data_IF_958478780030
#
_entry.id   IF_958478780030
#
_cell.length_a   1.000
_cell.length_b   1.000
_cell.length_c   1.000
_cell.angle_alpha   90.00
_cell.angle_beta   90.00
_cell.angle_gamma   90.00
#
_symmetry.space_group_name_H-M   'P 1'
#
loop_
_entity.id
_entity.type
_entity.pdbx_description
1 polymer ?
#
# COMPACT_ATOMS: atom_id res chain seq x y z
N UNK A 1 -27.95 4.10 3.39
CA UNK A 1 -26.53 4.31 3.16
C UNK A 1 -26.46 3.62 2.21
N UNK A 2 -25.29 3.50 1.04
CA UNK A 2 -24.43 2.51 0.46
C UNK A 2 -23.22 2.23 1.09
N UNK A 3 -23.08 1.09 1.48
CA UNK A 3 -21.41 0.78 2.43
C UNK A 3 -19.99 1.26 1.92
N UNK A 4 -19.33 2.13 2.39
CA UNK A 4 -18.21 2.24 1.71
C UNK A 4 -17.32 1.44 1.24
N UNK A 5 -16.86 0.63 -0.17
CA UNK A 5 -16.09 -0.24 -0.13
C UNK A 5 -14.64 -0.05 0.31
N UNK A 6 -14.28 -1.18 1.05
CA UNK A 6 -13.09 -1.46 1.94
C UNK A 6 -12.03 -2.04 0.48
N UNK A 7 -11.05 -1.51 0.42
CA UNK A 7 -9.89 -2.07 -0.79
C UNK A 7 -8.56 -1.89 0.19
N UNK A 8 -8.12 -2.99 -0.19
CA UNK A 8 -6.78 -3.63 0.10
C UNK A 8 -5.72 -3.47 -0.67
N UNK A 9 -4.82 -2.40 -1.34
CA UNK A 9 -3.44 -2.60 -2.75
C UNK A 9 -2.53 -2.81 -1.76
N UNK A 10 -1.78 -3.64 -2.40
CA UNK A 10 -0.06 -3.84 -2.16
C UNK A 10 0.91 -3.32 -3.22
N UNK A 11 1.55 -2.67 -2.85
CA UNK A 11 2.40 -1.66 -3.96
C UNK A 11 3.68 -2.03 -3.64
N UNK A 12 4.95 -1.51 -4.57
CA UNK A 12 6.15 -1.18 -4.04
C UNK A 12 7.07 -2.41 -4.43
N UNK A 13 8.26 -2.54 -3.68
CA UNK A 13 9.09 -3.21 -4.19
C UNK A 13 8.95 -4.79 -2.72
N UNK A 14 9.52 -5.56 -2.75
CA UNK A 14 9.35 -6.38 -1.01
C UNK A 14 10.53 -7.44 -1.60
N UNK A 15 11.42 -7.58 -0.54
CA UNK A 15 12.71 -8.50 -0.30
C UNK A 15 12.27 -9.70 0.09
N UNK A 16 12.85 -11.18 -0.71
CA UNK A 16 12.84 -12.41 -0.59
C UNK A 16 14.29 -12.16 -0.15
N UNK A 17 14.37 -12.90 1.05
CA UNK A 17 16.20 -13.01 1.51
C UNK A 17 16.21 -13.95 1.20
N UNK A 18 17.66 -13.87 1.10
CA UNK A 18 18.64 -15.57 0.42
C UNK A 18 19.25 -16.28 1.83
N UNK A 19 19.97 -15.09 1.86
CA UNK A 19 21.01 -15.02 3.16
C UNK A 19 21.20 -13.94 3.73
N UNK A 20 22.29 -14.11 4.70
CA UNK A 20 22.71 -12.85 5.63
C UNK A 20 22.89 -11.38 4.42
N UNK A 21 23.46 -11.41 3.16
CA UNK A 21 24.00 -10.28 2.46
C UNK A 21 22.82 -10.04 1.57
N UNK A 22 22.41 -11.33 0.83
CA UNK A 22 21.64 -11.19 -0.48
C UNK A 22 20.37 -11.26 0.18
N UNK A 23 19.11 -10.76 -0.99
CA UNK A 23 17.99 -10.98 -0.81
C UNK A 23 17.47 -10.50 -3.20
N UNK A 24 16.43 -11.10 -3.25
CA UNK A 24 15.58 -11.00 -4.49
C UNK A 24 14.68 -9.84 -4.17
N UNK A 25 14.25 -8.82 -5.35
CA UNK A 25 13.30 -7.78 -5.01
C UNK A 25 12.55 -7.88 -6.18
N UNK A 26 11.80 -7.44 -6.49
CA UNK A 26 10.93 -6.79 -7.71
C UNK A 26 11.21 -5.23 -7.31
N UNK A 27 11.44 -4.93 -9.10
CA UNK A 27 11.94 -3.50 -9.45
C UNK A 27 10.18 -2.89 -9.48
N UNK A 28 9.70 -2.31 -8.27
CA UNK A 28 8.87 -1.91 -8.76
C UNK A 28 8.34 0.00 -8.11
N UNK A 29 8.22 1.03 -8.12
CA UNK A 29 8.33 2.36 -7.79
C UNK A 29 7.28 2.44 -6.71
N UNK A 30 5.61 1.70 -7.14
CA UNK A 30 4.37 1.59 -6.27
C UNK A 30 3.58 3.50 -7.39
N UNK A 31 3.98 3.72 -7.93
CA UNK A 31 3.58 4.67 -8.97
C UNK A 31 1.81 3.98 -9.51
N UNK A 32 2.31 3.08 -9.56
CA UNK A 32 0.54 2.42 -10.60
C UNK A 32 -0.40 2.34 -9.18
N UNK A 33 0.18 1.39 -7.78
CA UNK A 33 -0.75 1.55 -7.01
C UNK A 33 -1.18 2.63 -5.96
N UNK A 34 -0.46 3.66 -6.08
CA UNK A 34 -0.68 5.73 -5.51
C UNK A 34 -1.55 5.99 -6.67
N UNK A 35 -1.77 5.78 -7.69
CA UNK A 35 -2.69 6.22 -8.65
C UNK A 35 -3.79 5.59 -8.50
N UNK A 36 -3.85 3.96 -8.32
CA UNK A 36 -4.90 3.56 -8.23
C UNK A 36 -5.69 3.57 -6.74
N UNK A 37 -4.93 4.29 -5.89
CA UNK A 37 -5.53 4.24 -4.42
C UNK A 37 -5.93 5.87 -4.56
N UNK A 38 -5.55 6.32 -5.02
CA UNK A 38 -6.05 8.21 -4.79
C UNK A 38 -7.03 7.90 -5.80
N UNK A 39 -7.29 7.05 -7.01
CA UNK A 39 -8.82 7.12 -7.94
C UNK A 39 -9.86 6.03 -6.84
N UNK A 40 -9.64 4.79 -6.26
CA UNK A 40 -10.05 4.48 -5.13
C UNK A 40 -10.54 5.38 -4.18
N UNK A 41 -9.83 6.57 -3.76
CA UNK A 41 -10.20 7.02 -2.97
C UNK A 41 -11.39 8.63 -3.28
N UNK A 42 -10.82 8.63 -4.29
CA UNK A 42 -11.55 9.79 -5.10
C UNK A 42 -13.62 8.84 -5.18
N UNK A 43 -13.34 7.68 -5.33
CA UNK A 43 -14.63 7.17 -5.35
C UNK A 43 -15.20 6.85 -4.25
N UNK A 44 -14.90 7.71 -3.03
CA UNK A 44 -14.97 7.09 -1.53
C UNK A 44 -14.66 6.20 -0.86
N UNK A 45 -13.66 5.17 -1.37
CA UNK A 45 -13.61 3.72 -0.98
C UNK A 45 -12.80 4.09 0.49
N UNK A 46 -12.47 3.20 1.39
CA UNK A 46 -11.15 2.82 2.15
C UNK A 46 -10.88 2.10 2.15
N UNK A 47 -9.43 2.74 1.76
CA UNK A 47 -8.22 2.02 1.42
C UNK A 47 -7.24 2.12 2.44
N UNK A 48 -6.82 0.61 2.44
CA UNK A 48 -5.56 0.24 2.87
C UNK A 48 -4.43 0.08 1.89
N UNK A 49 -3.11 0.59 2.49
CA UNK A 49 -2.35 0.56 1.32
C UNK A 49 -1.09 0.29 1.58
N UNK A 50 -0.59 -1.15 1.69
CA UNK A 50 0.41 -1.54 1.88
C UNK A 50 1.36 -1.77 1.02
N UNK A 51 2.46 -1.36 1.31
CA UNK A 51 3.76 -0.45 0.79
C UNK A 51 5.55 -1.17 0.87
N UNK A 52 5.99 -1.22 -0.12
CA UNK A 52 7.76 -1.56 -0.10
C UNK A 52 8.29 -0.41 0.39
N UNK A 53 9.09 -0.32 1.74
CA UNK A 53 10.08 1.05 1.92
C UNK A 53 10.12 1.28 0.63
N UNK A 54 10.47 2.70 0.62
CA UNK A 54 11.00 3.49 -0.58
C UNK A 54 10.00 3.63 -1.73
N UNK A 55 9.01 3.30 -1.61
CA UNK A 55 7.59 3.34 -2.64
C UNK A 55 7.48 4.74 -3.10
N UNK A 56 7.14 5.02 -4.11
CA UNK A 56 5.76 6.36 -3.94
C UNK A 56 4.81 5.67 -3.59
N UNK A 57 4.14 6.70 -2.47
CA UNK A 57 2.60 6.87 -1.59
C UNK A 57 1.78 7.96 -2.23
N UNK A 58 0.50 7.75 -1.51
CA UNK A 58 -0.63 8.69 -1.94
C UNK A 58 0.17 10.17 -0.68
N UNK A 59 0.30 10.99 -1.03
CA UNK A 59 0.52 12.19 -0.34
C UNK A 59 -0.88 13.13 0.10
N UNK A 60 -1.12 13.16 1.13
CA UNK A 60 -2.14 14.37 1.81
C UNK A 60 -2.44 15.65 1.02
N UNK A 61 -1.13 15.92 0.32
CA UNK A 61 -0.83 17.03 -1.10
C UNK A 61 -2.03 16.42 -2.43
N UNK A 62 -2.06 15.60 -2.26
CA UNK A 62 -2.44 14.68 -3.80
C UNK A 62 -4.00 14.56 -3.92
N UNK A 63 -4.69 14.32 -2.60
CA UNK A 63 -5.57 13.68 -2.43
C UNK A 63 -6.33 14.83 -1.68
N UNK A 64 -5.98 15.46 -1.02
CA UNK A 64 -7.04 16.26 0.09
C UNK A 64 -7.14 15.92 1.53
N UNK A 65 -7.27 16.84 2.92
CA UNK A 65 -7.66 16.27 3.91
C UNK A 65 -8.26 14.86 4.23
N UNK A 66 -9.82 15.33 4.01
CA UNK A 66 -11.46 14.69 3.57
C UNK A 66 -11.26 13.38 3.33
N UNK A 67 -10.21 13.00 2.19
CA UNK A 67 -9.89 12.00 1.91
C UNK A 67 -9.18 11.21 1.76
N UNK A 68 -7.49 11.63 2.94
CA UNK A 68 -6.62 10.97 3.66
C UNK A 68 -6.95 10.35 4.82
N UNK A 69 -7.98 11.02 5.33
CA UNK A 69 -8.55 10.12 6.50
C UNK A 69 -9.08 8.69 6.38
N UNK A 70 -9.60 8.53 4.63
CA UNK A 70 -10.22 7.00 4.56
C UNK A 70 -8.55 6.29 3.95
N UNK A 71 -7.53 6.69 4.26
CA UNK A 71 -6.54 6.14 3.49
C UNK A 71 -5.86 5.32 5.17
N UNK A 72 -5.61 4.02 4.98
CA UNK A 72 -4.35 3.79 6.28
C UNK A 72 -2.98 3.26 5.37
N UNK A 73 -1.45 3.86 5.56
CA UNK A 73 -0.58 3.53 4.97
C UNK A 73 0.01 2.11 5.81
N UNK A 74 0.89 1.10 5.51
CA UNK A 74 1.44 -0.09 6.19
C UNK A 74 2.54 -0.13 5.62
N UNK A 75 4.11 0.30 5.75
CA UNK A 75 5.34 -0.16 5.36
C UNK A 75 5.46 -1.67 5.57
N UNK A 76 6.10 -2.08 4.60
CA UNK A 76 6.79 -3.25 4.41
C UNK A 76 8.18 -3.19 3.75
N UNK A 77 9.05 -4.31 4.29
CA UNK A 77 10.42 -4.88 3.83
C UNK A 77 10.32 -6.05 3.03
N UNK A 78 9.79 -6.86 3.96
CA UNK A 78 9.94 -8.50 3.60
C UNK A 78 9.21 -8.95 3.13
N UNK A 79 8.71 -10.07 2.34
CA UNK A 79 7.38 -11.08 1.97
C UNK A 79 6.87 -11.34 3.04
N UNK A 80 7.53 -11.77 4.61
CA UNK A 80 6.81 -12.19 5.52
C UNK A 80 6.16 -10.78 5.93
N UNK A 81 6.89 -9.76 6.05
CA UNK A 81 6.03 -8.62 6.45
C UNK A 81 4.87 -8.24 5.80
N UNK A 82 5.06 -8.25 4.40
CA UNK A 82 3.76 -8.75 3.49
C UNK A 82 2.35 -9.33 3.96
N UNK A 83 2.91 -10.80 4.23
CA UNK A 83 1.80 -11.92 4.15
C UNK A 83 1.43 -11.33 5.56
N UNK A 84 1.86 -11.40 7.08
CA UNK A 84 1.64 -10.95 7.98
C UNK A 84 0.56 -9.65 8.30
N UNK A 85 1.12 -8.34 7.49
CA UNK A 85 0.18 -6.98 7.63
C UNK A 85 -1.21 -7.52 6.98
N UNK A 86 -1.36 -8.22 5.96
CA UNK A 86 -2.73 -8.83 5.15
C UNK A 86 -3.82 -10.40 6.26
N UNK A 87 -2.72 -10.57 6.65
CA UNK A 87 -3.30 -12.10 7.62
C UNK A 87 -4.44 -10.50 8.43
N UNK A 88 -3.51 -9.87 9.64
CA UNK A 88 -3.52 -9.25 10.48
C UNK A 88 -5.15 -8.27 10.03
N UNK A 89 -5.45 -8.19 8.71
CA UNK A 89 -6.84 -7.24 8.14
C UNK A 89 -7.98 -7.81 7.75
N UNK A 90 -7.69 -9.21 8.10
CA UNK A 90 -9.14 -10.17 7.80
C UNK A 90 -9.97 -10.70 9.52
#
# INVERSE_FOLDING_TARGET
>A
MKERLKILITSGPTRGPIDAMRYITNKSTGRLGTEIAKEALNQGARVTFIYGKGSIVPDIKDVGENLYLNLKLIEIITVSDSIFSMFALT
#
